data_IF_855631899065
#
_entry.id   IF_855631899065
#
_cell.length_a   1.000
_cell.length_b   1.000
_cell.length_c   1.000
_cell.angle_alpha   90.00
_cell.angle_beta   90.00
_cell.angle_gamma   90.00
#
_symmetry.space_group_name_H-M   'P 1'
#
loop_
_entity.id
_entity.type
_entity.pdbx_description
1 polymer ?
#
# COMPACT_ATOMS: atom_id res chain seq x y z
N UNK A 1 -5.78 25.60 -14.58
CA UNK A 1 -6.42 25.75 -13.65
C UNK A 1 -7.34 24.82 -13.53
N UNK A 2 -7.29 23.36 -12.50
CA UNK A 2 -7.97 22.62 -12.14
C UNK A 2 -8.83 23.10 -11.46
N UNK A 3 -10.18 23.36 -11.36
CA UNK A 3 -11.00 23.61 -10.36
C UNK A 3 -11.50 22.30 -9.75
N UNK A 4 -11.73 22.74 -8.68
CA UNK A 4 -11.65 21.18 -7.39
C UNK A 4 -13.00 20.84 -7.60
N UNK A 5 -14.31 21.59 -8.49
CA UNK A 5 -15.28 20.82 -8.78
C UNK A 5 -14.83 19.55 -9.26
N UNK A 6 -14.12 20.12 -10.38
CA UNK A 6 -14.02 18.58 -11.48
C UNK A 6 -12.98 17.40 -10.74
N UNK A 7 -12.51 17.30 -9.70
CA UNK A 7 -12.17 16.53 -9.67
C UNK A 7 -12.85 15.73 -8.08
N UNK A 8 -13.67 16.35 -8.23
CA UNK A 8 -14.84 15.97 -6.82
C UNK A 8 -16.15 14.59 -7.15
N UNK A 9 -16.06 15.44 -9.05
CA UNK A 9 -17.42 14.34 -10.03
C UNK A 9 -16.31 13.74 -10.44
N UNK A 10 -15.15 13.44 -10.35
CA UNK A 10 -14.14 12.07 -11.28
C UNK A 10 -13.90 11.51 -9.78
N UNK A 11 -14.00 11.81 -8.59
CA UNK A 11 -13.49 11.13 -7.60
C UNK A 11 -14.81 10.06 -6.85
N UNK A 12 -16.24 10.69 -7.06
CA UNK A 12 -17.12 9.77 -7.12
C UNK A 12 -17.09 8.53 -7.84
N UNK A 13 -17.08 8.70 -9.04
CA UNK A 13 -17.04 7.65 -10.52
C UNK A 13 -15.55 6.40 -9.83
N UNK A 14 -14.92 6.60 -9.18
CA UNK A 14 -13.56 5.87 -8.75
C UNK A 14 -14.36 5.04 -7.58
N UNK A 15 -15.37 5.61 -6.59
CA UNK A 15 -16.03 4.85 -5.95
C UNK A 15 -17.29 3.82 -5.89
N UNK A 16 -17.97 4.16 -7.09
CA UNK A 16 -18.72 3.30 -7.83
C UNK A 16 -18.23 1.81 -8.01
N UNK A 17 -17.04 1.43 -8.57
CA UNK A 17 -16.72 0.33 -9.04
C UNK A 17 -15.35 -0.35 -7.94
N UNK A 18 -14.90 0.08 -7.12
CA UNK A 18 -13.42 0.21 -6.31
C UNK A 18 -14.45 -0.37 -4.97
N UNK A 19 -14.07 -0.64 -4.31
CA UNK A 19 -14.29 -1.04 -2.63
C UNK A 19 -13.64 -0.76 -2.18
N UNK A 20 -12.44 -0.46 -2.12
CA UNK A 20 -11.45 0.37 -1.00
C UNK A 20 -10.59 1.60 -1.74
N UNK A 21 -10.23 1.36 -3.02
CA UNK A 21 -9.13 2.29 -3.47
C UNK A 21 -9.72 3.70 -3.57
N UNK A 22 -9.03 4.97 -3.73
CA UNK A 22 -9.34 5.95 -3.46
C UNK A 22 -8.07 7.08 -4.20
N UNK A 23 -8.67 7.70 -4.91
CA UNK A 23 -7.42 8.75 -5.15
C UNK A 23 -7.74 10.26 -5.16
N UNK A 24 -6.54 10.52 -4.38
CA UNK A 24 -6.65 12.15 -3.23
C UNK A 24 -5.89 12.97 -4.38
N UNK A 25 -6.41 14.55 -4.99
CA UNK A 25 -5.66 14.74 -4.88
C UNK A 25 -4.73 15.82 -4.44
N UNK A 26 -3.46 15.89 -4.39
CA UNK A 26 -2.30 16.55 -2.98
C UNK A 26 -1.92 17.98 -3.67
N UNK A 27 -1.89 17.71 -4.91
CA UNK A 27 -1.21 19.09 -5.31
C UNK A 27 -1.41 19.75 -6.87
N UNK A 28 -1.85 20.95 -6.86
CA UNK A 28 -1.51 21.37 -8.43
C UNK A 28 -0.75 21.94 -8.67
N UNK A 29 -0.26 21.87 -9.92
CA UNK A 29 1.38 22.84 -10.25
C UNK A 29 1.09 23.36 -11.43
N UNK A 30 1.43 24.69 -11.78
CA UNK A 30 1.25 24.84 -13.36
C UNK A 30 3.00 24.58 -13.85
N UNK A 31 3.43 24.62 -15.02
CA UNK A 31 4.46 24.04 -15.75
C UNK A 31 4.83 24.61 -16.96
N UNK A 32 5.97 25.14 -17.52
CA UNK A 32 6.29 26.05 -18.63
C UNK A 32 6.71 24.90 -19.52
N UNK A 33 6.02 23.91 -19.59
CA UNK A 33 5.95 22.87 -21.19
C UNK A 33 5.48 24.15 -22.21
N UNK A 34 6.49 23.86 -23.68
CA UNK A 34 5.95 24.13 -24.83
C UNK A 34 5.08 23.29 -25.41
N UNK A 35 3.78 22.92 -25.66
CA UNK A 35 3.71 22.05 -26.29
C UNK A 35 3.40 22.58 -27.97
N UNK A 36 3.72 23.87 -28.37
CA UNK A 36 3.57 24.07 -29.58
C UNK A 36 4.73 23.98 -30.32
N UNK A 37 5.84 23.43 -29.48
CA UNK A 37 7.26 22.13 -30.38
C UNK A 37 6.93 21.00 -30.80
N UNK A 38 5.40 20.34 -30.57
CA UNK A 38 5.44 18.77 -30.94
C UNK A 38 4.44 19.26 -32.02
N UNK A 39 4.52 18.31 -33.00
CA UNK A 39 3.41 18.29 -33.74
C UNK A 39 1.66 17.08 -33.59
N UNK A 40 0.88 17.55 -33.74
CA UNK A 40 -0.68 17.10 -33.42
C UNK A 40 -0.38 15.57 -33.15
N UNK A 41 0.63 14.67 -33.71
CA UNK A 41 0.49 13.17 -33.58
C UNK A 41 1.02 12.68 -32.69
N UNK A 42 2.30 13.30 -32.01
CA UNK A 42 3.03 13.73 -31.19
C UNK A 42 3.49 13.87 -29.68
N UNK A 43 2.43 15.44 -29.55
CA UNK A 43 2.54 16.14 -28.54
C UNK A 43 2.25 15.39 -27.66
N UNK A 44 1.63 14.54 -27.34
CA UNK A 44 0.85 13.29 -25.86
C UNK A 44 2.63 12.62 -25.75
N UNK A 45 3.01 11.85 -26.97
CA UNK A 45 4.02 11.02 -26.76
C UNK A 45 5.67 11.95 -26.23
N UNK A 46 5.79 13.19 -26.77
CA UNK A 46 6.78 13.99 -26.25
C UNK A 46 6.58 14.77 -24.72
N UNK A 47 5.17 15.30 -24.24
CA UNK A 47 4.86 15.62 -23.73
C UNK A 47 5.01 14.42 -22.09
N UNK A 48 4.72 13.52 -22.11
CA UNK A 48 4.84 12.32 -21.42
C UNK A 48 6.62 12.19 -21.69
N UNK A 49 7.29 11.50 -22.22
CA UNK A 49 8.67 11.97 -22.33
C UNK A 49 9.47 12.77 -21.42
N UNK A 50 8.92 13.85 -21.91
CA UNK A 50 9.37 15.49 -20.60
C UNK A 50 8.75 14.97 -19.88
N UNK A 51 7.69 14.84 -19.46
CA UNK A 51 7.32 14.65 -17.76
C UNK A 51 8.22 13.51 -17.38
N UNK A 52 8.23 12.52 -17.51
CA UNK A 52 9.30 10.89 -16.49
C UNK A 52 10.78 11.71 -16.53
N UNK A 53 11.06 12.24 -17.95
CA UNK A 53 12.52 12.42 -17.63
C UNK A 53 12.96 13.77 -16.97
N UNK A 54 14.39 12.88 -16.29
CA UNK A 54 15.03 13.57 -15.23
C UNK A 54 15.94 14.94 -15.57
N UNK A 55 16.39 15.03 -16.84
CA UNK A 55 17.32 16.07 -16.79
C UNK A 55 17.45 16.41 -18.87
N UNK A 56 15.93 16.66 -19.64
CA UNK A 56 15.73 17.37 -20.89
C UNK A 56 15.49 18.39 -20.84
N UNK A 57 15.73 19.20 -19.56
CA UNK A 57 15.28 20.65 -19.42
C UNK A 57 14.01 21.36 -19.52
N UNK A 58 13.13 19.71 -19.60
CA UNK A 58 11.30 20.60 -20.07
C UNK A 58 10.66 20.64 -18.71
N UNK A 59 10.36 19.81 -18.07
CA UNK A 59 9.77 19.80 -16.85
C UNK A 59 10.61 19.27 -15.43
N UNK A 60 12.05 18.95 -15.55
CA UNK A 60 12.92 18.45 -14.53
C UNK A 60 11.88 19.02 -13.06
N UNK A 61 11.76 20.52 -13.14
CA UNK A 61 11.08 20.35 -11.56
C UNK A 61 10.04 19.48 -11.01
N UNK A 62 9.52 18.86 -11.99
CA UNK A 62 7.85 17.97 -11.41
C UNK A 62 8.34 17.34 -10.57
N UNK A 63 9.57 16.47 -11.01
CA UNK A 63 9.78 15.51 -9.90
C UNK A 63 10.17 15.98 -8.48
N UNK A 64 10.77 17.53 -8.76
CA UNK A 64 11.38 18.08 -6.96
C UNK A 64 9.87 18.26 -6.30
N UNK A 65 8.53 18.62 -7.17
CA UNK A 65 7.53 18.79 -7.02
C UNK A 65 6.55 17.93 -6.60
N UNK A 66 6.59 16.67 -6.79
CA UNK A 66 5.75 15.55 -6.87
C UNK A 66 6.39 14.79 -5.71
N UNK A 67 7.74 15.03 -5.48
CA UNK A 67 8.38 14.54 -3.97
C UNK A 67 7.68 15.21 -3.02
N UNK A 68 8.19 16.97 -3.30
CA UNK A 68 7.54 17.42 -2.06
C UNK A 68 6.01 17.40 -1.43
N UNK A 69 5.33 17.19 -2.70
CA UNK A 69 4.09 16.81 -2.77
C UNK A 69 3.71 15.14 -2.08
N UNK A 70 4.29 14.49 -1.62
CA UNK A 70 3.99 12.88 -1.59
C UNK A 70 3.32 12.64 -2.66
N UNK A 71 3.51 12.87 -3.78
CA UNK A 71 2.17 12.79 -4.98
C UNK A 71 3.16 11.12 -6.15
N UNK A 72 1.86 9.80 -5.43
CA UNK A 72 2.27 9.16 -6.03
C UNK A 72 2.52 8.52 -7.67
N UNK A 73 1.23 9.84 -8.54
CA UNK A 73 1.26 9.68 -9.61
C UNK A 73 1.07 10.92 -9.92
N UNK A 74 1.52 11.22 -11.42
CA UNK A 74 1.16 12.82 -11.73
C UNK A 74 0.62 12.94 -13.47
N UNK A 75 -0.51 13.76 -13.36
CA UNK A 75 -1.05 13.64 -14.34
C UNK A 75 -0.81 15.28 -14.93
N UNK A 76 -0.48 15.04 -16.13
CA UNK A 76 -0.01 16.72 -16.94
C UNK A 76 -1.54 16.84 -17.45
N UNK A 77 -2.19 18.19 -17.47
CA UNK A 77 -2.98 18.36 -18.65
C UNK A 77 -2.61 19.22 -19.57
N UNK A 78 -2.99 18.97 -20.97
CA UNK A 78 -2.29 19.69 -22.03
C UNK A 78 -3.39 20.61 -22.24
N UNK A 79 -3.15 21.58 -23.06
CA UNK A 79 -4.04 23.05 -23.18
C UNK A 79 -4.68 22.47 -24.82
N UNK A 80 -3.87 21.79 -25.85
CA UNK A 80 -4.12 21.13 -26.76
C UNK A 80 -4.87 20.15 -27.06
N UNK A 81 -6.07 20.52 -27.99
CA UNK A 81 -7.25 19.58 -28.26
C UNK A 81 -6.89 18.75 -29.73
N UNK A 82 -6.09 18.91 -30.54
CA UNK A 82 -6.09 18.77 -31.40
C UNK A 82 -4.73 17.13 -31.38
N UNK A 83 -4.87 16.86 -30.09
CA UNK A 83 -4.05 15.42 -30.09
C UNK A 83 -4.49 14.31 -30.83
N UNK A 84 -3.61 12.89 -30.95
CA UNK A 84 -4.25 11.28 -31.60
C UNK A 84 -5.29 10.96 -30.99
N UNK A 85 -4.68 11.19 -29.30
CA UNK A 85 -6.09 10.68 -28.15
C UNK A 85 -6.62 11.65 -27.64
N UNK A 86 -7.49 11.35 -26.35
CA UNK A 86 -8.17 11.67 -24.96
C UNK A 86 -6.84 11.86 -24.22
N UNK A 87 -5.86 11.11 -24.22
CA UNK A 87 -4.74 10.76 -23.13
C UNK A 87 -4.10 9.75 -23.30
N UNK A 88 -2.86 9.81 -22.84
CA UNK A 88 -1.66 8.37 -22.97
C UNK A 88 -0.95 8.66 -21.32
N UNK A 89 -0.34 6.82 -21.27
CA UNK A 89 0.22 6.59 -19.80
C UNK A 89 1.06 5.62 -20.55
N UNK A 90 1.62 5.48 -19.05
CA UNK A 90 2.58 4.36 -19.31
C UNK A 90 1.58 3.08 -18.80
N UNK A 91 1.58 1.99 -18.88
CA UNK A 91 0.64 0.62 -18.31
C UNK A 91 1.64 -0.25 -17.70
N UNK A 92 1.86 0.29 -16.38
CA UNK A 92 2.30 -0.77 -15.04
C UNK A 92 2.11 -2.02 -14.96
N UNK A 93 2.58 -3.23 -15.87
CA UNK A 93 2.16 -4.12 -16.11
C UNK A 93 2.53 -5.40 -15.36
N UNK A 94 4.01 -4.96 -14.62
CA UNK A 94 4.66 -5.70 -13.58
C UNK A 94 3.93 -5.62 -12.40
N UNK A 95 3.47 -5.54 -11.08
CA UNK A 95 3.62 -5.39 -10.22
C UNK A 95 4.59 -5.53 -8.70
N UNK A 96 5.60 -6.26 -9.85
CA UNK A 96 7.31 -6.58 -8.64
C UNK A 96 8.05 -5.88 -9.44
N UNK A 97 7.81 -4.92 -10.42
CA UNK A 97 9.28 -4.01 -10.80
C UNK A 97 9.40 -2.66 -9.74
N UNK A 98 10.27 -2.55 -9.69
CA UNK A 98 10.84 -1.65 -8.64
C UNK A 98 11.52 -0.41 -9.02
N UNK A 99 10.92 -0.41 -10.71
CA UNK A 99 11.18 0.74 -11.40
C UNK A 99 9.66 1.43 -11.75
N UNK A 100 8.47 0.89 -11.29
CA UNK A 100 7.18 1.56 -11.50
C UNK A 100 7.03 2.62 -10.76
N UNK A 101 7.36 3.26 -9.66
CA UNK A 101 7.50 5.03 -9.26
C UNK A 101 7.70 5.69 -10.44
N UNK A 102 8.93 5.35 -11.05
CA UNK A 102 9.41 6.22 -12.04
C UNK A 102 8.74 6.35 -13.93
N UNK A 103 7.61 5.66 -13.59
CA UNK A 103 6.73 5.46 -14.40
C UNK A 103 5.35 5.94 -14.35
N UNK A 104 4.71 6.30 -13.62
CA UNK A 104 3.79 6.51 -12.55
C UNK A 104 3.44 8.19 -13.08
N UNK A 105 3.51 8.18 -14.61
CA UNK A 105 3.19 9.41 -15.09
C UNK A 105 1.89 9.15 -16.22
N UNK A 106 1.22 9.92 -16.15
CA UNK A 106 -0.06 10.21 -17.18
C UNK A 106 0.20 11.55 -18.15
N UNK A 107 -0.53 11.41 -19.69
CA UNK A 107 -1.11 13.18 -19.67
C UNK A 107 -2.46 12.91 -20.75
N UNK A 108 -2.60 13.96 -20.75
CA UNK A 108 -4.43 14.31 -20.88
C UNK A 108 -4.78 15.34 -21.56
N UNK A 109 -5.62 15.55 -22.94
CA UNK A 109 -6.44 16.87 -22.96
C UNK A 109 -7.28 17.66 -21.71
N UNK A 110 -7.02 18.64 -21.33
CA UNK A 110 -7.55 19.70 -20.31
C UNK A 110 -9.04 19.71 -21.09
N UNK A 111 -9.71 19.83 -22.24
CA UNK A 111 -10.81 20.22 -22.58
C UNK A 111 -11.66 18.92 -22.00
N UNK A 112 -10.89 17.57 -22.33
CA UNK A 112 -11.56 16.29 -22.17
C UNK A 112 -12.02 15.91 -20.48
N UNK A 113 -11.22 16.63 -19.70
CA UNK A 113 -11.26 16.08 -17.93
C UNK A 113 -12.42 16.48 -17.38
N UNK A 114 -13.36 17.27 -18.15
CA UNK A 114 -14.67 17.78 -17.09
C UNK A 114 -15.72 17.07 -17.92
N UNK A 115 -15.28 16.39 -19.53
CA UNK A 115 -16.34 15.74 -20.17
C UNK A 115 -16.40 14.37 -20.13
N UNK A 116 -15.02 13.63 -20.07
CA UNK A 116 -14.68 12.14 -20.18
C UNK A 116 -14.56 11.40 -19.03
N UNK A 117 -14.30 9.98 -18.92
CA UNK A 117 -13.60 9.56 -17.79
C UNK A 117 -12.08 9.18 -18.00
N UNK A 118 -11.40 10.30 -19.10
CA UNK A 118 -9.72 10.28 -19.63
C UNK A 118 -8.98 10.13 -18.16
N UNK A 119 -8.86 10.89 -17.41
CA UNK A 119 -8.32 10.97 -16.03
C UNK A 119 -8.11 9.52 -15.51
N UNK A 120 -9.70 9.38 -14.97
CA UNK A 120 -9.90 7.54 -14.89
C UNK A 120 -8.87 6.01 -15.52
N UNK A 121 -9.39 6.30 -16.77
CA UNK A 121 -9.18 5.80 -17.65
C UNK A 121 -7.32 5.72 -17.62
N UNK A 122 -6.34 7.18 -17.52
CA UNK A 122 -5.12 7.13 -17.71
C UNK A 122 -4.69 6.48 -16.47
N UNK A 123 -4.79 7.03 -14.95
CA UNK A 123 -4.59 6.15 -13.91
C UNK A 123 -5.06 4.52 -14.20
N UNK A 124 -5.64 4.15 -14.88
CA UNK A 124 -6.53 2.89 -14.71
C UNK A 124 -4.90 2.06 -15.35
N UNK A 125 -4.43 2.34 -16.43
CA UNK A 125 -3.05 2.44 -17.01
C UNK A 125 -2.04 2.36 -15.95
N UNK A 126 -1.75 3.30 -15.17
CA UNK A 126 -0.55 3.64 -14.01
C UNK A 126 -1.29 2.57 -12.97
N UNK A 127 -2.14 2.58 -12.52
CA UNK A 127 -2.73 1.33 -11.52
C UNK A 127 -2.81 -0.53 -12.37
N UNK A 128 -2.64 -0.53 -13.38
CA UNK A 128 -1.98 -2.18 -14.21
C UNK A 128 -3.54 -2.78 -14.97
N UNK A 129 -4.15 -1.22 -15.31
CA UNK A 129 -5.21 -2.32 -16.00
C UNK A 129 -4.90 -1.84 -17.41
N UNK A 130 -5.91 -3.25 -18.43
CA UNK A 130 -4.81 -2.48 -19.74
C UNK A 130 -7.18 -2.37 -20.65
N UNK A 131 -6.31 -2.48 -21.52
CA UNK A 131 -7.82 -1.76 -22.75
C UNK A 131 -8.80 -3.01 -22.95
N UNK A 132 -9.78 -3.07 -23.50
CA UNK A 132 -10.35 -4.68 -23.43
C UNK A 132 -9.55 -5.65 -24.51
N UNK A 133 -9.81 -6.54 -24.52
CA UNK A 133 -8.97 -7.50 -25.12
C UNK A 133 -8.68 -7.68 -26.31
N UNK A 134 -9.68 -6.83 -27.20
CA UNK A 134 -9.08 -6.50 -29.04
C UNK A 134 -8.55 -5.66 -28.89
N UNK A 135 -8.20 -5.17 -28.01
CA UNK A 135 -7.37 -3.56 -28.15
C UNK A 135 -6.18 -3.27 -26.91
N UNK A 136 -5.93 -4.30 -26.42
CA UNK A 136 -5.16 -4.42 -25.69
C UNK A 136 -3.49 -5.22 -26.13
N UNK A 137 -2.96 -4.51 -27.04
CA UNK A 137 -1.94 -4.91 -27.69
C UNK A 137 -0.36 -5.25 -26.81
N UNK A 138 -0.35 -4.55 -26.24
CA UNK A 138 0.65 -4.91 -25.07
C UNK A 138 0.31 -6.95 -24.39
N UNK A 139 -0.97 -7.08 -24.24
CA UNK A 139 -1.56 -8.77 -23.15
C UNK A 139 -2.45 -7.82 -22.36
N UNK A 140 -2.46 -8.51 -21.17
CA UNK A 140 -2.98 -8.43 -20.44
C UNK A 140 -2.23 -7.07 -19.36
N UNK A 141 -2.72 -6.26 -18.48
CA UNK A 141 -2.62 -5.33 -17.63
C UNK A 141 -1.60 -6.71 -16.50
N UNK A 142 -1.42 -5.85 -15.28
CA UNK A 142 -0.86 -6.75 -14.57
C UNK A 142 -0.69 -8.04 -13.59
N UNK A 143 -2.24 -8.39 -14.55
CA UNK A 143 -2.70 -9.88 -14.02
C UNK A 143 -3.75 -10.41 -15.27
N UNK A 144 -3.58 -11.78 -14.86
CA UNK A 144 -4.82 -11.88 -16.26
C UNK A 144 -5.84 -11.64 -16.45
N UNK A 145 -6.49 -10.95 -15.62
CA UNK A 145 -7.92 -10.63 -15.32
C UNK A 145 -7.95 -8.68 -15.83
N UNK A 146 -6.46 -8.54 -15.52
CA UNK A 146 -6.76 -6.76 -15.63
C UNK A 146 -7.07 -6.57 -17.24
N UNK A 147 -7.92 -6.75 -17.87
CA UNK A 147 -8.60 -6.13 -19.19
C UNK A 147 -9.89 -5.49 -18.59
N UNK A 148 -10.28 -4.40 -19.64
CA UNK A 148 -11.60 -3.65 -19.99
C UNK A 148 -12.50 -4.88 -20.58
N UNK A 149 -13.63 -4.05 -20.08
CA UNK A 149 -15.08 -5.09 -20.87
C UNK A 149 -15.91 -4.33 -21.61
N UNK A 150 -16.29 -5.02 -22.54
CA UNK A 150 -17.43 -4.82 -23.63
C UNK A 150 -18.68 -5.58 -23.31
N UNK A 151 -19.67 -5.28 -23.52
CA UNK A 151 -20.52 -6.66 -23.38
C UNK A 151 -21.96 -5.80 -23.70
N UNK A 152 -22.62 -6.60 -23.78
CA UNK A 152 -24.75 -6.44 -24.15
C UNK A 152 -25.35 -6.22 -22.84
N UNK A 153 -25.81 -5.42 -22.86
CA UNK A 153 -27.34 -5.25 -22.11
C UNK A 153 -28.12 -6.22 -21.76
N UNK A 154 -29.20 -6.09 -20.67
CA UNK A 154 -30.49 -6.83 -21.12
C UNK A 154 -31.14 -6.15 -21.78
N UNK A 155 -31.16 -4.96 -22.24
CA UNK A 155 -31.63 -4.02 -23.39
C UNK A 155 -31.21 -4.60 -24.96
N UNK A 156 -30.57 -5.22 -24.55
CA UNK A 156 -29.56 -5.56 -26.23
C UNK A 156 -28.58 -4.43 -27.03
N UNK A 157 -28.88 -3.38 -26.02
CA UNK A 157 -27.42 -2.66 -26.46
C UNK A 157 -25.93 -3.15 -25.55
N UNK A 158 -24.73 -2.53 -27.06
CA UNK A 158 -23.62 -2.53 -26.60
C UNK A 158 -22.93 -1.75 -25.05
N UNK A 159 -22.42 -2.36 -24.28
CA UNK A 159 -22.28 -1.32 -23.52
C UNK A 159 -20.59 -1.53 -23.08
N UNK A 160 -19.64 -0.70 -22.75
CA UNK A 160 -18.38 -0.28 -22.10
C UNK A 160 -17.63 0.19 -20.96
N UNK A 161 -17.20 -0.56 -20.14
CA UNK A 161 -16.37 -0.21 -18.90
C UNK A 161 -15.01 0.87 -19.28
N UNK A 162 -14.79 2.16 -18.75
CA UNK A 162 -13.71 3.31 -18.67
C UNK A 162 -12.40 2.23 -19.34
N UNK A 163 -11.72 1.27 -19.25
CA UNK A 163 -10.89 0.72 -20.10
C UNK A 163 -11.31 0.41 -21.61
N UNK A 164 -12.31 0.15 -21.95
CA UNK A 164 -12.47 -0.68 -23.37
C UNK A 164 -12.72 0.52 -23.78
N UNK A 165 -12.44 0.10 -25.30
CA UNK A 165 -12.88 1.15 -26.51
C UNK A 165 -14.04 1.42 -27.44
N UNK A 166 -14.66 1.45 -27.92
CA UNK A 166 -15.51 2.15 -28.93
C UNK A 166 -15.80 0.38 -29.54
N UNK A 167 -16.82 -0.22 -29.73
CA UNK A 167 -18.02 0.32 -29.95
C UNK A 167 -18.66 -0.06 -28.54
N UNK A 168 -19.80 0.58 -28.32
CA UNK A 168 -20.29 0.27 -27.28
C UNK A 168 -20.62 1.59 -26.18
N UNK A 169 -21.54 2.22 -25.84
CA UNK A 169 -21.95 3.44 -24.81
C UNK A 169 -21.12 2.72 -23.34
N UNK A 170 -20.41 4.27 -23.14
CA UNK A 170 -19.30 4.30 -22.20
C UNK A 170 -19.76 4.03 -20.49
N UNK A 171 -19.73 3.34 -19.82
CA UNK A 171 -20.35 3.38 -18.21
C UNK A 171 -18.72 3.81 -17.32
N UNK A 172 -19.34 4.56 -16.16
CA UNK A 172 -18.34 5.35 -15.61
C UNK A 172 -17.75 4.10 -14.59
N UNK A 173 -17.55 3.32 -14.92
CA UNK A 173 -16.91 1.87 -14.25
C UNK A 173 -15.84 0.78 -14.83
N UNK A 174 -15.05 0.84 -13.81
CA UNK A 174 -13.76 -0.02 -14.26
C UNK A 174 -14.59 -1.93 -14.39
N UNK A 175 -13.77 -2.37 -15.23
CA UNK A 175 -14.64 -3.69 -15.17
C UNK A 175 -14.60 -4.39 -13.49
N UNK A 176 -15.63 -4.93 -13.40
CA UNK A 176 -15.78 -5.57 -12.13
C UNK A 176 -16.95 -6.70 -11.95
N UNK A 177 -16.95 -8.07 -11.71
CA UNK A 177 -17.75 -8.99 -11.75
C UNK A 177 -19.40 -8.94 -11.07
N UNK A 178 -18.86 -8.17 -9.67
CA UNK A 178 -19.50 -8.18 -8.20
C UNK A 178 -20.55 -6.84 -8.82
N UNK A 179 -20.00 -5.95 -9.91
CA UNK A 179 -21.13 -4.50 -10.01
C UNK A 179 -22.43 -4.82 -11.00
N UNK A 180 -23.52 -5.18 -11.00
CA UNK A 180 -24.16 -5.46 -11.49
C UNK A 180 -24.79 -4.09 -12.08
N UNK A 181 -25.03 -3.55 -13.15
CA UNK A 181 -25.15 -2.18 -13.42
C UNK A 181 -26.65 -2.12 -13.38
N UNK A 182 -27.70 -0.84 -13.14
CA UNK A 182 -28.73 -0.75 -13.15
C UNK A 182 -29.71 -0.57 -14.25
N UNK A 183 -30.75 -0.76 -14.34
CA UNK A 183 -31.76 -0.90 -15.90
C UNK A 183 -31.11 0.76 -16.39
N UNK A 184 -31.63 0.23 -17.63
CA UNK A 184 -32.22 -0.87 -18.51
C UNK A 184 -30.78 -1.91 -18.96
N UNK A 185 -29.31 -1.40 -18.38
CA UNK A 185 -28.54 -2.52 -18.20
C UNK A 185 -28.33 -3.83 -18.31
N UNK A 186 -29.07 -3.92 -16.44
CA UNK A 186 -29.18 -5.07 -15.89
C UNK A 186 -28.39 -6.45 -16.09
N UNK A 187 -26.75 -6.01 -16.22
CA UNK A 187 -26.15 -6.89 -16.06
C UNK A 187 -24.45 -6.52 -15.52
N UNK A 188 -23.32 -8.05 -15.25
CA UNK A 188 -22.57 -7.72 -14.31
C UNK A 188 -21.52 -6.88 -15.40
N UNK A 189 -20.72 -6.30 -14.65
CA UNK A 189 -19.59 -4.93 -15.71
C UNK A 189 -18.29 -5.31 -15.36
N UNK A 190 -18.24 -7.05 -15.54
CA UNK A 190 -17.49 -7.96 -15.61
C UNK A 190 -16.99 -9.51 -15.57
N UNK A 191 -16.12 -10.06 -15.98
CA UNK A 191 -16.16 -11.51 -15.77
C UNK A 191 -15.03 -11.99 -14.84
N UNK A 192 -15.15 -12.22 -13.62
CA UNK A 192 -14.40 -12.94 -12.15
C UNK A 192 -13.20 -13.99 -12.92
N UNK A 193 -12.37 -13.19 -12.68
CA UNK A 193 -10.75 -14.12 -12.53
C UNK A 193 -10.46 -15.63 -12.51
N UNK A 194 -10.86 -15.90 -12.90
CA UNK A 194 -10.13 -17.94 -13.34
C UNK A 194 -11.26 -18.38 -14.60
N UNK A 195 -11.83 -17.20 -14.83
CA UNK A 195 -13.19 -17.54 -15.60
C UNK A 195 -12.91 -17.01 -17.44
N UNK A 196 -13.57 -18.17 -18.21
CA UNK A 196 -13.13 -17.85 -19.98
C UNK A 196 -13.58 -16.53 -20.30
N UNK A 197 -12.58 -15.51 -20.77
CA UNK A 197 -12.99 -13.79 -20.85
C UNK A 197 -13.09 -12.98 -19.37
N UNK A 198 -12.12 -13.67 -18.58
CA UNK A 198 -12.10 -12.50 -17.42
C UNK A 198 -11.52 -11.25 -17.70
N UNK A 199 -12.27 -10.68 -17.33
CA UNK A 199 -11.82 -9.18 -17.12
C UNK A 199 -12.30 -8.43 -15.87
N UNK A 200 -11.65 -8.07 -15.15
CA UNK A 200 -11.70 -7.29 -13.41
C UNK A 200 -10.50 -6.40 -12.87
N UNK A 201 -10.98 -4.99 -13.88
CA UNK A 201 -9.85 -3.69 -13.73
C UNK A 201 -10.09 -3.38 -11.83
N UNK A 202 -11.22 -3.93 -11.15
CA UNK A 202 -11.43 -3.34 -10.18
C UNK A 202 -10.38 -4.04 -8.86
N UNK A 203 -10.46 -5.39 -9.16
CA UNK A 203 -9.63 -6.51 -8.48
C UNK A 203 -7.51 -5.80 -8.58
N UNK A 204 -7.66 -5.62 -10.34
CA UNK A 204 -6.47 -5.31 -10.29
C UNK A 204 -5.78 -3.70 -9.74
N UNK A 205 -6.90 -2.89 -9.66
CA UNK A 205 -6.66 -1.80 -8.51
C UNK A 205 -6.93 -1.90 -7.18
N UNK A 206 -7.52 -2.74 -6.73
CA UNK A 206 -7.14 -2.87 -5.54
C UNK A 206 -6.07 -4.00 -4.85
N UNK A 207 -5.64 -4.57 -5.78
CA UNK A 207 -4.09 -5.11 -5.27
C UNK A 207 -3.02 -4.25 -5.51
N UNK A 208 -2.88 -3.23 -6.27
CA UNK A 208 -2.37 -2.35 -6.83
C UNK A 208 -2.05 -1.20 -5.99
N UNK A 209 -3.51 -0.64 -5.68
CA UNK A 209 -3.21 0.76 -5.11
C UNK A 209 -2.60 0.83 -3.84
N UNK A 210 -1.87 0.16 -2.97
CA UNK A 210 -2.01 -0.33 -1.47
C UNK A 210 -0.04 0.12 -2.08
N UNK A 211 0.72 -0.86 -3.22
CA UNK A 211 1.98 -1.02 -3.79
C UNK A 211 1.99 1.00 -4.28
N UNK A 212 1.19 1.14 -5.26
CA UNK A 212 1.08 2.53 -5.53
C UNK A 212 0.74 3.56 -4.49
N UNK A 213 0.28 3.98 -3.57
CA UNK A 213 0.01 4.66 -2.51
C UNK A 213 1.30 4.57 -1.88
N UNK A 214 2.63 3.99 -1.91
CA UNK A 214 4.07 3.84 -1.31
C UNK A 214 5.08 4.27 -2.54
N UNK A 215 4.40 4.66 -3.60
CA UNK A 215 5.77 5.27 -4.48
C UNK A 215 6.25 6.70 -4.28
N UNK A 216 5.84 7.56 -3.13
CA UNK A 216 6.46 8.53 -2.65
C UNK A 216 6.69 8.63 -1.09
N UNK A 217 6.11 7.58 -0.42
CA UNK A 217 6.28 7.25 1.10
C UNK A 217 7.32 8.00 1.55
N UNK A 218 8.10 7.46 0.84
CA UNK A 218 9.80 7.69 1.27
C UNK A 218 10.66 9.19 0.93
N UNK A 219 9.99 9.93 0.88
CA UNK A 219 10.37 11.17 0.32
C UNK A 219 9.70 12.55 0.92
N UNK A 220 8.83 11.76 2.16
CA UNK A 220 8.68 12.80 2.90
C UNK A 220 9.35 13.01 4.33
N UNK A 221 10.65 12.17 4.40
CA UNK A 221 11.62 12.96 5.29
C UNK A 221 12.13 14.38 5.57
N UNK A 222 10.75 14.86 5.62
CA UNK A 222 10.51 16.22 6.31
C UNK A 222 11.50 16.09 7.38
N UNK A 223 12.18 17.08 7.68
CA UNK A 223 12.64 17.27 8.42
C UNK A 223 12.24 17.05 10.29
N UNK A 224 11.18 17.16 9.93
CA UNK A 224 9.99 17.47 11.16
C UNK A 224 8.99 16.43 11.11
N UNK A 225 8.67 15.32 10.25
CA UNK A 225 7.99 14.43 10.40
C UNK A 225 7.87 13.34 11.74
N UNK A 226 7.39 12.93 12.07
CA UNK A 226 6.91 12.11 13.55
C UNK A 226 6.93 10.79 13.04
N UNK A 227 7.85 9.92 14.02
CA UNK A 227 7.89 8.73 13.38
C UNK A 227 7.40 7.56 14.08
N UNK A 228 6.95 6.67 13.58
CA UNK A 228 6.31 5.52 14.03
C UNK A 228 7.45 4.43 14.91
N UNK A 229 7.30 4.92 15.86
CA UNK A 229 8.81 3.79 17.04
C UNK A 229 8.58 2.77 17.41
N UNK A 230 6.80 2.40 17.67
CA UNK A 230 6.80 1.38 18.21
C UNK A 230 4.91 1.08 17.21
N UNK A 231 4.59 -0.34 17.37
CA UNK A 231 3.48 -1.06 17.25
C UNK A 231 3.51 -2.22 17.98
N UNK A 232 1.99 -2.53 18.95
CA UNK A 232 1.85 -3.35 19.40
C UNK A 232 0.37 -3.74 19.19
N UNK A 233 0.18 -4.78 19.59
CA UNK A 233 -0.89 -5.83 19.73
C UNK A 233 -1.27 -6.62 20.60
N UNK A 234 -2.33 -6.34 21.28
CA UNK A 234 -2.90 -7.72 22.54
C UNK A 234 -3.86 -8.14 22.11
N UNK A 235 -3.53 -9.20 22.35
CA UNK A 235 -4.83 -10.59 21.66
C UNK A 235 -4.93 -11.58 22.21
N UNK A 236 -6.19 -12.55 22.19
CA UNK A 236 -5.67 -14.23 22.25
C UNK A 236 -4.46 -14.59 21.46
N UNK A 237 -4.06 -15.48 22.10
CA UNK A 237 -3.26 -16.49 21.57
C UNK A 237 -3.59 -17.45 21.58
N UNK A 238 -3.76 -17.89 20.39
CA UNK A 238 -4.36 -19.64 20.23
C UNK A 238 -3.47 -20.67 19.73
N UNK A 239 -3.99 -21.79 19.53
CA UNK A 239 -2.90 -22.74 18.67
C UNK A 239 -3.42 -23.40 17.26
N UNK A 240 -2.24 -23.07 16.08
CA UNK A 240 -2.90 -23.60 15.50
C UNK A 240 -3.11 -22.32 14.36
N UNK A 241 -3.84 -22.20 13.61
CA UNK A 241 -4.34 -20.78 12.69
C UNK A 241 -4.82 -19.85 14.21
N UNK A 242 -4.81 -19.64 15.13
CA UNK A 242 -5.25 -18.81 16.39
C UNK A 242 -4.42 -18.50 16.71
N UNK A 243 -2.34 -18.13 16.65
CA UNK A 243 -1.38 -17.52 17.30
C UNK A 243 -1.53 -15.87 16.75
N UNK A 244 -0.71 -15.35 17.24
CA UNK A 244 -0.83 -13.47 17.33
C UNK A 244 0.28 -13.75 16.30
N UNK A 245 0.14 -13.28 15.15
CA UNK A 245 1.27 -12.70 14.37
C UNK A 245 0.77 -10.83 13.98
N UNK A 246 2.39 -10.63 14.10
CA UNK A 246 2.26 -9.27 13.94
C UNK A 246 3.50 -9.50 12.35
N UNK A 247 3.15 -8.54 11.24
CA UNK A 247 3.91 -8.39 10.30
C UNK A 247 4.23 -6.77 10.05
N UNK A 248 5.77 -6.68 9.35
CA UNK A 248 5.94 -5.63 9.15
C UNK A 248 7.11 -5.30 8.37
N UNK A 249 7.36 -4.26 7.92
CA UNK A 249 8.15 -4.00 6.55
C UNK A 249 9.37 -3.24 6.70
N UNK A 250 10.47 -3.42 6.55
CA UNK A 250 11.32 -2.77 6.49
C UNK A 250 12.40 -1.75 5.36
N UNK A 251 12.23 -0.68 5.53
CA UNK A 251 12.44 -0.06 4.52
C UNK A 251 13.88 0.86 4.42
N UNK A 252 14.53 0.99 3.31
CA UNK A 252 16.11 1.57 3.14
C UNK A 252 17.32 1.14 2.95
N UNK A 253 18.35 1.71 2.85
CA UNK A 253 19.56 0.88 2.63
C UNK A 253 20.49 0.14 3.58
N UNK A 254 20.37 0.54 4.46
CA UNK A 254 20.99 -0.21 5.48
C UNK A 254 20.43 -1.09 6.28
N UNK A 255 20.23 -1.88 7.13
CA UNK A 255 19.92 -3.31 7.44
C UNK A 255 19.31 -2.17 9.09
N UNK A 256 18.10 -2.40 9.82
CA UNK A 256 17.55 -1.52 10.52
C UNK A 256 17.56 -2.74 12.16
N UNK A 257 17.83 -2.44 13.22
CA UNK A 257 18.03 -2.97 14.69
C UNK A 257 16.69 -2.38 14.87
N UNK A 258 15.77 -4.30 14.93
CA UNK A 258 14.44 -3.82 15.77
C UNK A 258 14.45 -4.73 16.95
N UNK A 259 13.87 -4.60 17.85
CA UNK A 259 13.41 -4.95 19.06
C UNK A 259 12.04 -5.46 18.65
N UNK A 260 11.42 -7.04 19.09
CA UNK A 260 10.08 -7.42 19.18
C UNK A 260 10.06 -8.40 19.97
N UNK A 261 9.47 -7.95 21.00
CA UNK A 261 8.81 -9.23 22.47
C UNK A 261 7.20 -9.36 21.99
N UNK A 262 7.31 -10.41 22.72
CA UNK A 262 5.79 -11.14 23.17
C UNK A 262 6.20 -11.16 24.48
N UNK A 263 4.99 -10.63 25.80
CA UNK A 263 4.76 -9.80 26.78
C UNK A 263 3.62 -11.28 27.06
N UNK A 264 3.88 -11.94 27.64
CA UNK A 264 2.92 -12.58 28.93
C UNK A 264 2.58 -12.19 30.35
N UNK A 265 3.35 -12.88 31.15
CA UNK A 265 3.64 -12.90 32.65
C UNK A 265 3.56 -11.53 33.21
N UNK A 266 4.21 -10.61 32.32
CA UNK A 266 4.78 -9.12 32.26
C UNK A 266 3.61 -8.30 32.13
N UNK A 267 2.46 -8.91 31.70
CA UNK A 267 1.09 -7.90 30.99
C UNK A 267 0.16 -8.24 32.35
N UNK A 268 -0.04 -9.03 33.33
CA UNK A 268 -0.40 -8.92 34.70
C UNK A 268 0.01 -7.85 35.66
N UNK A 269 1.14 -7.25 35.73
CA UNK A 269 1.66 -6.16 36.47
C UNK A 269 0.42 -4.97 35.97
N UNK A 270 0.24 -4.78 34.91
CA UNK A 270 -0.57 -3.93 34.29
C UNK A 270 -2.48 -4.14 34.56
N UNK A 271 -2.53 -5.10 35.39
CA UNK A 271 -4.09 -5.71 35.56
C UNK A 271 -4.89 -6.06 34.47
N UNK A 272 -3.98 -7.17 33.31
CA UNK A 272 -4.68 -7.76 32.49
C UNK A 272 -5.02 -9.54 33.12
N UNK A 273 -5.79 -9.41 33.13
CA UNK A 273 -6.53 -10.79 33.67
C UNK A 273 -6.16 -12.16 32.73
N UNK A 274 -5.88 -12.89 33.06
CA UNK A 274 -5.57 -14.48 32.42
C UNK A 274 -4.66 -14.50 31.32
N UNK A 275 -3.22 -14.09 31.58
CA UNK A 275 -2.23 -13.23 30.45
C UNK A 275 -1.86 -14.97 30.20
N UNK A 276 -1.08 -14.86 29.21
CA UNK A 276 0.10 -16.22 28.48
C UNK A 276 0.83 -16.56 29.66
N UNK A 277 1.18 -17.73 30.21
CA UNK A 277 2.31 -17.88 30.83
C UNK A 277 3.36 -17.92 30.69
N UNK A 278 3.85 -17.95 29.45
CA UNK A 278 4.88 -18.81 28.63
C UNK A 278 5.18 -18.18 27.20
N UNK A 279 5.29 -17.28 26.93
CA UNK A 279 4.77 -17.23 25.26
C UNK A 279 6.34 -17.25 24.69
N UNK A 280 6.18 -17.95 23.25
CA UNK A 280 7.23 -18.53 22.32
C UNK A 280 7.50 -17.43 21.34
N UNK A 281 8.45 -16.54 20.91
CA UNK A 281 8.61 -15.77 19.84
C UNK A 281 9.23 -15.82 18.85
N UNK A 282 8.71 -16.00 17.39
CA UNK A 282 9.43 -16.56 15.98
C UNK A 282 9.34 -15.46 15.42
N UNK A 283 10.59 -14.55 14.44
CA UNK A 283 10.36 -13.96 13.22
C UNK A 283 11.05 -14.59 11.94
N UNK A 284 9.77 -14.28 11.15
CA UNK A 284 10.15 -15.04 9.40
C UNK A 284 10.90 -13.91 8.69
N UNK A 285 11.11 -14.21 7.25
CA UNK A 285 11.02 -13.70 6.04
C UNK A 285 10.85 -14.48 5.28
N UNK A 286 9.72 -14.45 4.15
CA UNK A 286 9.66 -15.54 3.04
C UNK A 286 9.86 -17.00 3.53
N UNK A 287 8.97 -17.29 4.50
CA UNK A 287 8.72 -18.37 5.17
C UNK A 287 9.68 -19.14 5.95
N UNK A 288 11.11 -18.11 6.33
CA UNK A 288 12.58 -18.72 6.72
C UNK A 288 12.35 -18.26 8.11
N UNK A 289 12.52 -19.08 8.89
CA UNK A 289 12.90 -18.91 10.39
C UNK A 289 14.52 -17.93 10.34
N UNK A 290 14.46 -16.56 11.12
CA UNK A 290 15.50 -15.91 11.12
C UNK A 290 16.31 -15.76 12.51
N UNK A 291 14.62 -15.81 13.65
CA UNK A 291 15.48 -15.65 15.09
C UNK A 291 13.83 -16.28 15.85
N UNK A 292 14.62 -16.83 16.97
CA UNK A 292 13.51 -16.63 18.25
C UNK A 292 14.10 -16.73 19.36
N UNK A 293 12.97 -16.65 20.16
CA UNK A 293 13.08 -16.84 21.67
C UNK A 293 12.15 -17.07 22.08
N UNK A 294 12.37 -17.55 23.53
CA UNK A 294 11.25 -18.58 24.42
C UNK A 294 11.26 -17.69 26.29
N UNK A 295 12.62 -17.05 26.10
CA UNK A 295 12.89 -16.71 27.61
C UNK A 295 13.82 -15.53 27.31
N UNK A 296 13.22 -14.15 27.31
CA UNK A 296 13.98 -13.09 26.91
C UNK A 296 15.78 -12.92 27.83
N UNK A 297 15.89 -13.30 28.81
CA UNK A 297 17.15 -13.18 29.67
C UNK A 297 18.00 -14.62 29.44
N UNK A 298 17.30 -15.71 28.94
CA UNK A 298 18.03 -16.56 28.56
C UNK A 298 18.27 -16.81 26.52
N UNK A 299 19.32 -15.90 26.60
CA UNK A 299 19.62 -16.20 25.21
C UNK A 299 19.73 -17.42 24.28
N UNK A 300 19.22 -18.41 23.04
CA UNK A 300 18.96 -18.91 22.61
C UNK A 300 20.80 -19.28 22.07
N UNK A 301 21.28 -20.69 22.54
CA UNK A 301 22.86 -21.11 22.19
C UNK A 301 23.14 -20.73 20.50
N UNK A 302 22.78 -20.47 19.70
CA UNK A 302 23.06 -20.54 18.49
C UNK A 302 23.55 -19.19 17.84
N UNK A 303 24.24 -18.38 19.12
CA UNK A 303 24.68 -17.54 18.82
C UNK A 303 24.36 -15.83 18.23
N UNK A 304 23.00 -16.21 17.53
CA UNK A 304 22.18 -15.31 16.77
C UNK A 304 21.22 -14.39 17.72
N UNK A 305 20.74 -14.56 18.53
CA UNK A 305 20.36 -13.86 19.75
C UNK A 305 21.16 -12.95 20.78
N UNK A 306 20.44 -11.78 20.61
CA UNK A 306 20.80 -10.33 21.63
C UNK A 306 21.20 -11.43 23.03
N UNK A 307 21.92 -10.68 23.89
CA UNK A 307 22.78 -10.75 25.45
C UNK A 307 21.23 -10.25 25.97
N UNK A 308 21.13 -10.82 27.27
CA UNK A 308 20.00 -10.40 27.79
C UNK A 308 20.47 -8.76 28.23
N UNK A 309 21.33 -8.16 28.48
CA UNK A 309 22.12 -6.93 28.59
C UNK A 309 21.80 -6.13 27.45
N UNK A 310 22.22 -6.69 26.22
CA UNK A 310 21.52 -5.97 24.90
C UNK A 310 20.23 -5.44 24.81
N UNK A 311 19.23 -6.68 24.99
CA UNK A 311 17.98 -6.47 25.04
C UNK A 311 17.49 -5.20 25.88
N UNK A 312 18.07 -5.68 27.56
CA UNK A 312 17.65 -4.56 28.48
C UNK A 312 18.25 -3.09 28.13
N UNK A 313 19.39 -2.78 27.54
CA UNK A 313 20.05 -1.36 26.88
C UNK A 313 18.95 -1.39 26.08
N UNK A 314 18.48 -2.07 24.92
CA UNK A 314 17.64 -1.60 23.96
C UNK A 314 15.74 -1.14 24.27
N UNK A 315 15.29 -1.99 25.49
CA UNK A 315 14.69 -1.86 26.54
C UNK A 315 14.53 -0.24 26.91
N UNK A 316 15.47 0.41 27.62
CA UNK A 316 15.66 1.29 28.31
C UNK A 316 15.75 2.52 27.37
N UNK A 317 16.63 2.08 25.96
CA UNK A 317 16.85 3.35 24.60
C UNK A 317 15.59 3.40 24.35
N UNK A 318 14.23 2.70 24.01
CA UNK A 318 13.41 3.11 23.50
C UNK A 318 12.19 3.61 24.81
N UNK A 319 12.83 3.73 25.83
CA UNK A 319 11.55 4.10 26.90
C UNK A 319 10.35 2.35 26.85
N UNK A 320 10.48 1.34 26.46
CA UNK A 320 9.62 0.42 26.39
C UNK A 320 9.33 -0.12 28.23
N UNK A 321 8.47 -0.76 28.85
CA UNK A 321 8.51 -1.32 30.14
C UNK A 321 9.36 -2.25 30.05
N UNK A 322 9.98 -2.58 31.27
CA UNK A 322 10.95 -3.53 31.33
C UNK A 322 10.17 -5.16 31.55
N UNK A 323 10.98 -6.37 31.33
CA UNK A 323 10.27 -7.61 31.82
C UNK A 323 11.17 -7.66 32.63
N UNK A 324 10.78 -8.58 33.64
CA UNK A 324 11.69 -8.82 35.35
C UNK A 324 12.69 -10.02 35.00
N UNK A 325 13.81 -9.77 35.33
CA UNK A 325 14.89 -10.83 35.21
C UNK A 325 14.12 -12.46 35.43
N UNK A 326 14.36 -13.50 34.19
CA UNK A 326 13.89 -14.98 34.78
C UNK A 326 12.45 -14.88 34.40
N UNK A 327 11.67 -14.03 34.11
CA UNK A 327 10.20 -14.09 33.47
C UNK A 327 10.42 -14.88 32.08
N UNK A 328 9.02 -15.44 32.09
CA UNK A 328 9.15 -16.23 30.83
C UNK A 328 8.70 -15.48 29.40
N UNK A 329 8.44 -13.93 29.24
CA UNK A 329 8.47 -13.07 28.30
C UNK A 329 9.46 -13.48 27.49
N UNK A 330 9.06 -13.54 26.11
CA UNK A 330 9.85 -13.18 24.83
C UNK A 330 10.61 -12.24 24.44
N UNK A 331 11.68 -12.03 23.92
CA UNK A 331 12.40 -10.80 23.22
C UNK A 331 12.92 -11.24 22.04
N UNK A 332 13.34 -10.39 21.30
CA UNK A 332 14.72 -10.76 20.48
C UNK A 332 14.93 -9.00 19.88
N UNK A 333 16.44 -8.93 19.57
CA UNK A 333 16.93 -7.90 19.69
C UNK A 333 17.85 -8.27 18.37
N UNK A 334 16.85 -7.94 16.87
CA UNK A 334 17.82 -8.38 15.50
C UNK A 334 18.09 -7.63 14.91
N UNK A 335 18.89 -7.45 13.53
CA UNK A 335 19.36 -6.70 12.53
C UNK A 335 18.68 -6.98 11.18
N UNK A 336 17.85 -6.20 10.84
CA UNK A 336 17.00 -6.48 9.87
C UNK A 336 16.99 -5.92 8.28
N UNK A 337 17.90 -6.39 7.30
CA UNK A 337 17.52 -5.60 6.01
C UNK A 337 16.55 -4.99 5.35
N UNK A 338 16.28 -4.20 4.45
CA UNK A 338 14.68 -4.43 3.67
C UNK A 338 14.34 -5.38 3.30
N UNK A 339 12.87 -5.37 3.62
CA UNK A 339 11.82 -6.83 3.23
C UNK A 339 10.89 -6.76 4.00
N UNK A 340 10.19 -7.76 4.09
CA UNK A 340 8.73 -8.15 4.87
C UNK A 340 9.20 -8.91 6.07
N UNK A 341 8.57 -8.42 6.93
CA UNK A 341 8.59 -9.66 8.44
C UNK A 341 7.38 -10.41 8.80
N UNK A 342 7.32 -11.46 9.41
CA UNK A 342 5.98 -11.77 10.66
C UNK A 342 6.82 -11.87 11.42
N UNK A 343 6.11 -11.84 12.50
CA UNK A 343 6.95 -11.99 14.31
C UNK A 343 5.61 -12.94 14.58
N UNK A 344 5.50 -14.29 15.14
CA UNK A 344 4.69 -14.94 15.41
C UNK A 344 5.10 -15.47 17.02
N UNK A 345 3.83 -15.25 17.64
CA UNK A 345 3.54 -15.77 19.37
C UNK A 345 2.78 -16.85 19.51
N UNK A 346 3.41 -18.01 19.91
CA UNK A 346 2.44 -18.75 20.15
C UNK A 346 2.75 -18.98 22.07
N UNK A 347 2.08 -19.90 22.68
CA UNK A 347 2.34 -20.21 24.03
C UNK A 347 3.30 -21.81 24.24
N UNK A 348 4.05 -21.79 24.65
CA UNK A 348 4.95 -23.07 24.87
C UNK A 348 4.15 -24.18 25.20
N UNK A 349 4.50 -24.99 24.63
CA UNK A 349 3.49 -26.53 24.79
C UNK A 349 2.26 -26.33 24.53
N UNK A 350 1.78 -25.26 23.74
CA UNK A 350 0.24 -25.53 23.61
C UNK A 350 -0.49 -24.28 24.70
N UNK A 351 0.36 -23.99 25.30
CA UNK A 351 -0.50 -22.61 26.22
C UNK A 351 -1.28 -21.83 25.18
N UNK A 352 -2.27 -21.91 25.88
CA UNK A 352 -3.37 -20.16 25.38
C UNK A 352 -3.95 -19.54 26.00
N UNK A 353 -3.71 -17.56 25.77
CA UNK A 353 -4.62 -16.64 27.03
C UNK A 353 -3.87 -15.69 26.10
N UNK A 354 -4.07 -14.63 26.93
CA UNK A 354 -3.75 -13.31 26.61
C UNK A 354 -2.22 -13.10 26.34
N UNK A 355 -2.02 -12.92 25.16
CA UNK A 355 -0.21 -12.06 24.70
C UNK A 355 -0.53 -10.52 24.44
N UNK A 356 0.80 -10.27 24.11
CA UNK A 356 0.96 -8.97 23.56
C UNK A 356 2.41 -9.01 22.69
N UNK A 357 2.23 -8.76 21.13
CA UNK A 357 3.30 -8.43 20.48
C UNK A 357 3.65 -6.93 20.13
N UNK A 358 4.72 -6.97 20.36
CA UNK A 358 5.20 -5.39 19.90
C UNK A 358 6.33 -5.70 19.11
N UNK A 359 6.52 -4.79 18.13
CA UNK A 359 7.63 -4.17 17.18
C UNK A 359 8.47 -2.87 17.51
N UNK A 360 9.43 -2.55 18.10
CA UNK A 360 9.81 -1.17 18.01
C UNK A 360 11.35 -0.91 17.21
N UNK A 361 11.60 0.16 16.72
CA UNK A 361 12.84 0.55 16.11
C UNK A 361 13.35 1.42 17.25
N UNK A 362 14.61 0.59 17.33
CA UNK A 362 15.76 0.90 18.01
C UNK A 362 16.99 1.92 17.32
N UNK A 363 16.53 3.05 17.49
CA UNK A 363 17.96 3.83 16.29
C UNK A 363 16.71 4.98 15.90
N UNK A 364 17.38 6.14 15.27
CA UNK A 364 16.83 6.73 14.86
C UNK A 364 17.75 7.30 13.06
N UNK A 365 17.81 6.02 12.71
CA UNK A 365 18.31 6.29 10.87
C UNK A 365 17.79 6.71 9.90
N UNK A 366 18.37 6.97 8.79
CA UNK A 366 17.36 6.54 7.90
C UNK A 366 16.21 5.32 7.39
N UNK A 367 16.82 4.39 7.52
CA UNK A 367 15.56 3.00 7.56
C UNK A 367 14.87 3.02 8.66
N UNK A 368 13.39 2.81 8.15
CA UNK A 368 12.12 2.84 8.58
C UNK A 368 11.40 1.29 8.77
N UNK A 369 10.38 1.02 9.68
CA UNK A 369 9.30 0.59 9.14
C UNK A 369 8.26 1.53 8.74
N UNK A 370 7.78 0.93 7.46
CA UNK A 370 6.70 1.42 6.76
C UNK A 370 5.11 1.00 6.76
N UNK A 371 5.32 -0.44 7.10
CA UNK A 371 3.98 -1.29 7.29
C UNK A 371 3.97 -1.90 8.56
N UNK A 372 2.67 -2.39 9.31
CA UNK A 372 2.51 -3.18 10.61
C UNK A 372 0.98 -3.35 10.24
N UNK A 373 1.21 -4.82 9.77
CA UNK A 373 -0.12 -5.48 10.03
C UNK A 373 -0.24 -6.82 11.16
N UNK A 374 -1.25 -6.96 11.72
CA UNK A 374 -1.88 -7.96 13.01
C UNK A 374 -2.59 -8.87 13.00
N UNK A 375 -2.52 -10.17 13.05
CA UNK A 375 -3.80 -10.68 13.14
C UNK A 375 -3.38 -11.75 14.37
N UNK A 376 -4.93 -11.57 14.67
CA UNK A 376 -4.85 -12.32 15.79
C UNK A 376 -6.31 -12.55 16.29
N UNK A 377 -6.92 -13.50 17.05
CA UNK A 377 -7.91 -14.14 17.42
C UNK A 377 -8.71 -13.72 18.46
N UNK A 378 -9.90 -13.05 17.67
CA UNK A 378 -11.43 -12.45 18.47
C UNK A 378 -12.50 -12.83 17.82
N UNK A 379 -13.13 -13.16 19.64
CA UNK A 379 -14.30 -13.82 19.05
C UNK A 379 -15.49 -13.56 20.20
N UNK A 380 -15.49 -13.52 21.26
CA UNK A 380 -16.26 -12.58 22.26
C UNK A 380 -15.50 -11.79 23.06
N UNK A 381 -16.25 -11.17 24.05
CA UNK A 381 -16.09 -10.64 25.24
C UNK A 381 -15.04 -11.47 25.93
N UNK A 382 -13.56 -10.57 26.43
CA UNK A 382 -12.55 -11.22 26.87
C UNK A 382 -11.36 -11.71 26.14
N UNK A 383 -11.93 -11.61 24.35
CA UNK A 383 -10.61 -11.75 23.72
C UNK A 383 -10.70 -10.93 22.41
N UNK A 384 -10.80 -10.20 22.85
CA UNK A 384 -10.91 -8.37 21.58
C UNK A 384 -9.74 -8.44 21.38
N UNK A 385 -8.96 -7.94 20.09
CA UNK A 385 -7.98 -7.52 20.02
C UNK A 385 -7.73 -5.78 20.17
N UNK A 386 -6.59 -5.51 20.57
CA UNK A 386 -6.22 -3.89 20.96
C UNK A 386 -5.00 -3.44 20.20
N UNK A 387 -5.20 -2.96 18.97
CA UNK A 387 -3.89 -2.68 18.43
C UNK A 387 -3.54 -1.35 19.18
N UNK A 388 -2.14 -0.80 19.25
CA UNK A 388 -1.57 0.37 19.71
C UNK A 388 -0.22 0.65 18.96
N UNK A 389 0.02 2.28 18.64
CA UNK A 389 1.08 2.35 17.87
C UNK A 389 1.70 3.52 18.92
N UNK A 390 2.96 4.08 18.69
CA UNK A 390 3.67 5.12 19.19
C UNK A 390 4.33 6.09 18.17
N UNK A 391 4.13 7.41 18.16
CA UNK A 391 4.85 8.52 16.93
C UNK A 391 5.51 9.11 18.07
N UNK A 392 6.90 9.29 17.45
CA UNK A 392 7.51 10.01 18.56
C UNK A 392 8.62 11.27 17.19
N UNK A 393 8.72 12.42 17.69
CA UNK A 393 8.80 13.34 16.93
C UNK A 393 8.95 14.80 17.90
N UNK A 394 9.25 16.14 17.29
CA UNK A 394 9.67 17.22 18.15
C UNK A 394 8.20 17.61 18.04
N UNK A 395 7.71 18.25 19.29
CA UNK A 395 6.38 19.44 19.93
C UNK A 395 5.56 19.89 18.46
N UNK A 396 4.54 19.51 17.69
CA UNK A 396 4.10 20.20 16.77
C UNK A 396 4.46 19.37 15.57
N UNK A 397 5.15 18.27 15.47
CA UNK A 397 5.53 16.85 14.33
C UNK A 397 3.90 16.29 14.19
N UNK A 398 3.68 16.19 13.56
CA UNK A 398 2.40 14.94 13.01
C UNK A 398 2.41 14.06 11.87
N UNK A 399 2.53 12.88 12.28
CA UNK A 399 2.57 11.49 11.46
C UNK A 399 0.93 11.13 10.44
N UNK A 400 0.87 11.35 9.19
CA UNK A 400 -0.39 10.98 8.87
C UNK A 400 -0.60 8.91 8.60
N UNK A 401 -1.51 8.40 9.37
CA UNK A 401 -1.60 6.43 9.57
C UNK A 401 -3.26 6.64 8.47
N UNK A 402 -2.85 5.53 7.73
CA UNK A 402 -3.90 4.50 7.06
C UNK A 402 -4.17 3.80 8.83
N UNK A 403 -5.60 3.12 9.04
CA UNK A 403 -5.73 2.16 9.68
C UNK A 403 -7.03 1.71 9.20
N UNK A 404 -7.09 0.23 9.10
CA UNK A 404 -7.88 -0.74 8.31
C UNK A 404 -8.38 -1.38 9.41
#
# INVERSE_FOLDING_TARGET
LFRSSVIKEHGLLFDASLNTARVKLVKIHETNYDEDLSTSAKVQDDALTALYSLDDRKMDEIHAVRNAAGADVVCLALNRSDTASLGLSFLLDDPADNTNPDYAFSVVQYSAVASTNVVAHEMGHVLGCAHDRANALSGAGSYSYSYGYRFFGADGRQYRDIMAYPPGTELGYFSNPDVIVPPPVSAPIGVAAGRAGESNNALTIERNAFAAATYRLQMQAVANAGALINVATRAYVGTGDQVLIGGFVVRGAAPKTMLVRAAGPALAGFGVPGVLGDPELRIYSDGRLLAENDNWSTPVADGRAAAASEIAAAVARIGAFPFVSGSADAAVLVRLPAGGYSAVVEGARGGTSIGLIEAFEVGRDATKVINLATRGYADRAGREMHGGFVVAGAPGTTKRFLIR
#
